data_IF_109434068960
#
_entry.id   IF_109434068960
#
_cell.length_a   1.000
_cell.length_b   1.000
_cell.length_c   1.000
_cell.angle_alpha   90.00
_cell.angle_beta   90.00
_cell.angle_gamma   90.00
#
_symmetry.space_group_name_H-M   'P 1'
#
loop_
_entity.id
_entity.type
_entity.pdbx_description
1 polymer ?
#
# COMPACT_ATOMS: atom_id res chain seq x y z
N UNK A 1 -1.11 111.34 12.13
CA UNK A 1 -1.06 109.81 12.50
C UNK A 1 -1.70 109.35 10.54
N UNK A 2 -0.95 108.49 9.70
CA UNK A 2 -0.85 108.59 8.54
C UNK A 2 -1.95 107.20 8.10
N UNK A 3 -2.70 106.83 6.98
CA UNK A 3 -2.88 106.03 6.39
C UNK A 3 -1.75 105.55 5.89
N UNK A 4 -2.27 104.10 5.76
CA UNK A 4 -1.81 103.31 4.04
C UNK A 4 -1.68 101.97 4.29
N UNK A 5 -2.72 100.87 3.42
CA UNK A 5 -2.28 100.04 2.62
C UNK A 5 -1.86 98.19 3.22
N UNK A 6 -3.13 97.87 3.16
CA UNK A 6 -2.87 96.18 2.44
C UNK A 6 -1.46 95.87 1.95
N UNK A 7 -1.09 95.04 2.34
CA UNK A 7 -0.73 94.19 0.62
C UNK A 7 -0.96 92.56 1.34
N UNK A 8 -1.45 91.88 -0.19
CA UNK A 8 -1.53 90.56 -0.24
C UNK A 8 -0.33 89.80 -0.71
N UNK A 9 0.18 88.41 -0.11
CA UNK A 9 1.50 88.13 -0.73
C UNK A 9 1.10 86.17 0.04
N UNK A 10 0.40 85.42 -0.54
CA UNK A 10 1.18 84.65 -1.54
C UNK A 10 2.59 83.85 -1.12
N UNK A 11 2.01 82.60 -1.46
CA UNK A 11 3.33 81.44 -1.49
C UNK A 11 4.33 81.11 -0.96
N UNK A 12 4.33 79.92 -0.14
CA UNK A 12 5.48 79.54 0.67
C UNK A 12 5.20 77.83 1.03
N UNK A 13 4.37 77.19 0.30
CA UNK A 13 4.29 75.76 1.03
C UNK A 13 6.22 75.66 0.79
N UNK A 14 6.38 75.34 2.44
CA UNK A 14 7.80 74.47 2.41
C UNK A 14 7.82 73.00 1.61
N UNK A 15 9.08 73.15 0.84
CA UNK A 15 9.09 72.14 0.01
C UNK A 15 9.84 70.79 0.56
N UNK A 16 9.40 70.30 1.33
CA UNK A 16 10.05 69.19 2.38
C UNK A 16 10.51 68.32 1.40
N UNK A 17 12.26 67.88 1.73
CA UNK A 17 12.77 67.10 1.04
C UNK A 17 12.22 65.66 1.33
N UNK A 18 11.25 65.07 0.34
CA UNK A 18 11.07 63.67 0.68
C UNK A 18 11.77 62.72 -0.43
N UNK A 19 12.43 61.80 0.39
CA UNK A 19 12.96 60.58 -0.67
C UNK A 19 11.51 59.87 -0.22
N UNK A 20 11.09 59.82 -1.56
CA UNK A 20 10.17 58.12 -1.40
C UNK A 20 10.78 56.96 -0.78
N UNK A 21 11.22 56.56 0.19
CA UNK A 21 11.82 55.69 0.64
C UNK A 21 10.20 54.28 1.22
N UNK A 22 9.63 53.95 -0.21
CA UNK A 22 8.49 52.85 0.08
C UNK A 22 8.76 51.33 -0.72
N UNK A 23 9.01 50.57 0.28
CA UNK A 23 9.30 49.59 0.21
C UNK A 23 10.70 49.29 -1.00
N UNK A 24 11.56 47.67 -0.66
CA UNK A 24 12.29 47.78 -1.84
C UNK A 24 12.46 46.95 -2.91
N UNK A 25 11.14 47.51 -3.42
CA UNK A 25 10.92 47.17 -5.19
C UNK A 25 10.37 48.52 -5.80
N UNK A 26 10.25 49.74 -5.16
CA UNK A 26 9.80 51.23 -5.66
C UNK A 26 11.26 51.48 -6.62
N UNK A 27 11.05 51.93 -7.69
CA UNK A 27 11.84 52.81 -8.34
C UNK A 27 12.22 54.28 -8.14
N UNK A 28 13.19 54.29 -7.29
CA UNK A 28 13.71 55.60 -6.37
C UNK A 28 13.60 57.02 -7.83
N UNK A 29 13.09 57.62 -7.11
CA UNK A 29 13.08 58.61 -8.47
C UNK A 29 13.35 60.31 -7.57
N UNK A 30 14.66 61.02 -8.15
CA UNK A 30 14.89 61.79 -7.63
C UNK A 30 14.92 63.33 -8.21
N UNK A 31 13.82 63.86 -7.23
CA UNK A 31 13.16 65.12 -8.29
C UNK A 31 14.04 66.48 -8.01
N UNK A 32 15.22 66.67 -7.46
CA UNK A 32 15.69 67.56 -7.29
C UNK A 32 17.12 67.36 -8.52
N UNK A 33 16.99 66.33 -8.70
CA UNK A 33 18.36 66.68 -9.78
C UNK A 33 17.44 66.21 -11.11
N UNK A 34 16.25 65.79 -11.25
CA UNK A 34 15.58 66.00 -11.95
C UNK A 34 15.14 67.32 -12.28
N UNK A 35 14.69 68.25 -11.40
CA UNK A 35 14.44 69.59 -11.92
C UNK A 35 15.54 70.48 -12.24
N UNK A 36 16.49 70.37 -11.61
CA UNK A 36 18.23 70.89 -11.86
C UNK A 36 18.22 70.58 -13.42
N UNK A 37 18.16 69.84 -14.23
CA UNK A 37 18.47 69.22 -15.23
C UNK A 37 17.56 69.80 -16.16
N UNK A 38 16.28 69.92 -15.54
CA UNK A 38 14.97 70.73 -16.64
C UNK A 38 15.56 72.33 -16.48
N UNK A 39 15.80 72.67 -15.08
CA UNK A 39 16.30 74.40 -15.59
C UNK A 39 17.95 74.37 -16.48
N UNK A 40 18.92 73.49 -15.70
CA UNK A 40 20.09 73.80 -17.10
C UNK A 40 20.14 73.66 -18.22
N UNK A 41 18.47 73.04 -18.69
CA UNK A 41 18.27 72.86 -20.30
C UNK A 41 18.02 74.02 -21.04
N UNK A 42 17.47 75.47 -20.15
CA UNK A 42 16.20 76.12 -20.41
C UNK A 42 15.21 76.47 -19.95
N UNK A 43 14.78 74.93 -19.19
CA UNK A 43 13.33 74.91 -18.77
C UNK A 43 13.04 76.17 -17.74
N UNK A 44 12.47 77.03 -17.42
CA UNK A 44 11.32 78.22 -16.28
C UNK A 44 10.93 76.88 -15.43
N UNK A 45 11.66 77.37 -14.19
CA UNK A 45 11.24 76.77 -13.06
C UNK A 45 9.44 76.53 -12.94
N UNK A 46 8.91 76.89 -13.53
CA UNK A 46 7.64 76.75 -13.59
C UNK A 46 7.30 75.51 -14.32
N UNK A 47 7.65 75.56 -15.80
CA UNK A 47 7.73 74.43 -16.80
C UNK A 47 8.65 72.89 -15.93
N UNK A 48 9.59 73.22 -15.44
CA UNK A 48 10.31 72.44 -14.66
C UNK A 48 9.59 71.56 -13.54
N UNK A 49 8.54 72.48 -12.21
CA UNK A 49 7.60 72.21 -11.73
C UNK A 49 6.60 71.29 -12.38
N UNK A 50 6.19 71.69 -13.52
CA UNK A 50 4.74 70.85 -13.98
C UNK A 50 4.91 69.90 -14.20
N UNK A 51 6.29 69.78 -15.06
CA UNK A 51 6.78 68.13 -15.54
C UNK A 51 7.21 67.55 -14.71
N UNK A 52 7.92 67.85 -13.46
CA UNK A 52 7.97 67.15 -12.32
C UNK A 52 6.79 66.57 -11.49
N UNK A 53 5.79 67.58 -11.40
CA UNK A 53 4.58 66.87 -10.89
C UNK A 53 3.47 65.93 -11.98
N UNK A 54 3.82 65.44 -12.77
CA UNK A 54 3.14 64.74 -13.91
C UNK A 54 4.68 63.64 -13.66
N UNK A 55 5.56 63.64 -14.02
CA UNK A 55 6.73 62.39 -13.92
C UNK A 55 6.71 62.22 -12.50
N UNK A 56 6.15 62.73 -11.32
CA UNK A 56 6.27 61.98 -9.90
C UNK A 56 5.06 61.24 -9.72
N UNK A 57 3.83 61.84 -10.39
CA UNK A 57 2.69 60.79 -10.51
C UNK A 57 2.96 59.72 -11.20
N UNK A 58 3.13 59.77 -12.43
CA UNK A 58 3.43 58.44 -13.24
C UNK A 58 4.36 57.27 -13.10
N UNK A 59 5.33 57.72 -11.95
CA UNK A 59 6.33 56.93 -11.18
C UNK A 59 5.61 56.43 -10.09
N UNK A 60 4.84 57.22 -9.30
CA UNK A 60 3.71 56.66 -8.20
C UNK A 60 3.23 55.54 -8.40
N UNK A 61 2.41 55.88 -9.62
CA UNK A 61 1.32 54.89 -10.83
C UNK A 61 1.94 53.40 -10.88
N UNK A 62 2.99 53.88 -11.29
CA UNK A 62 4.24 52.53 -11.78
C UNK A 62 4.69 52.04 -10.91
N UNK A 63 4.61 52.53 -9.39
CA UNK A 63 5.53 51.38 -8.22
C UNK A 63 3.93 50.75 -7.69
N UNK A 64 3.03 51.37 -7.97
CA UNK A 64 1.73 50.68 -7.00
C UNK A 64 1.46 49.72 -7.55
N UNK A 65 1.51 49.75 -8.88
CA UNK A 65 1.24 48.71 -9.86
C UNK A 65 2.13 47.19 -9.79
N UNK A 66 3.69 48.01 -9.51
CA UNK A 66 4.67 46.56 -9.86
C UNK A 66 4.58 46.00 -8.33
N UNK A 67 3.67 46.62 -7.49
CA UNK A 67 3.67 45.77 -5.81
C UNK A 67 2.96 44.62 -6.15
N UNK A 68 1.85 44.76 -7.33
CA UNK A 68 1.02 43.27 -6.99
C UNK A 68 1.12 42.32 -8.57
N UNK A 69 2.29 43.37 -8.99
CA UNK A 69 3.17 41.86 -9.97
C UNK A 69 4.22 41.24 -10.09
N UNK A 70 4.83 41.61 -8.32
CA UNK A 70 6.28 41.29 -8.18
C UNK A 70 5.89 40.90 -7.13
N UNK A 71 6.68 38.92 -6.26
CA UNK A 71 6.85 38.37 -5.42
C UNK A 71 8.08 39.08 -4.58
N UNK A 72 8.30 39.98 -3.79
CA UNK A 72 9.18 40.26 -3.35
C UNK A 72 10.08 38.44 -3.20
N UNK A 73 11.49 39.08 -3.83
CA UNK A 73 13.03 38.04 -3.18
C UNK A 73 12.59 37.12 -1.62
N UNK A 74 12.01 38.32 -0.65
CA UNK A 74 12.01 37.26 0.52
C UNK A 74 11.16 36.14 0.75
N UNK A 75 9.53 36.63 0.23
CA UNK A 75 9.16 35.37 0.06
C UNK A 75 9.02 34.86 -0.90
N UNK A 76 9.67 34.63 -1.70
CA UNK A 76 10.11 34.16 -2.88
C UNK A 76 11.17 32.67 -2.02
N UNK A 77 11.65 32.94 -1.34
CA UNK A 77 12.42 32.24 -0.24
C UNK A 77 12.11 31.38 0.39
N UNK A 78 11.10 32.05 1.43
CA UNK A 78 9.85 30.93 2.42
C UNK A 78 9.03 30.06 1.63
N UNK A 79 8.16 30.60 0.07
CA UNK A 79 7.89 30.08 -0.51
C UNK A 79 8.52 28.52 -0.91
N UNK A 80 10.10 28.61 -1.33
CA UNK A 80 11.00 27.77 -1.30
C UNK A 80 11.69 26.95 -0.11
N UNK A 81 11.40 27.26 0.96
CA UNK A 81 11.71 26.48 1.80
C UNK A 81 10.61 26.06 2.34
N UNK A 82 9.42 26.30 2.69
CA UNK A 82 8.04 25.68 2.36
C UNK A 82 8.03 24.54 1.52
N UNK A 83 7.71 24.67 0.23
CA UNK A 83 8.18 23.90 -0.81
C UNK A 83 9.02 22.27 -0.48
N UNK A 84 10.84 22.89 -0.41
CA UNK A 84 11.28 21.74 -0.13
C UNK A 84 11.11 20.92 1.28
N UNK A 85 10.78 21.74 2.42
CA UNK A 85 10.35 20.93 3.53
C UNK A 85 9.51 19.98 2.91
N UNK A 86 8.18 20.08 2.50
CA UNK A 86 7.09 19.73 2.06
C UNK A 86 7.21 18.32 1.10
N UNK A 87 7.77 18.64 0.08
CA UNK A 87 8.68 17.47 -0.59
C UNK A 87 9.10 16.91 0.23
N UNK A 88 10.35 16.62 0.74
CA UNK A 88 10.97 15.95 2.03
C UNK A 88 10.61 15.28 2.42
N UNK A 89 8.81 15.65 3.40
CA UNK A 89 8.35 15.17 4.09
C UNK A 89 7.60 13.68 3.30
N UNK A 90 7.30 13.99 2.41
CA UNK A 90 6.50 13.66 1.33
C UNK A 90 7.30 11.94 1.42
N UNK A 91 8.57 12.89 0.81
CA UNK A 91 9.48 11.34 0.47
C UNK A 91 9.69 11.01 1.28
N UNK A 92 9.75 11.03 2.71
CA UNK A 92 10.59 10.46 3.67
C UNK A 92 8.64 9.52 4.59
N UNK A 93 7.62 10.17 4.07
CA UNK A 93 6.48 9.42 4.31
C UNK A 93 6.18 8.50 3.48
N UNK A 94 6.96 8.52 2.19
CA UNK A 94 6.37 7.29 1.10
C UNK A 94 7.92 6.29 1.70
N UNK A 95 8.76 6.59 1.84
CA UNK A 95 9.51 5.91 2.32
C UNK A 95 9.48 4.75 2.99
N UNK A 96 8.95 5.42 4.30
CA UNK A 96 7.82 4.88 5.35
C UNK A 96 6.87 4.02 5.34
N UNK A 97 5.74 4.33 4.23
CA UNK A 97 4.31 3.70 3.75
C UNK A 97 4.97 2.55 2.90
N UNK A 98 6.41 2.58 2.74
CA UNK A 98 6.48 1.36 1.45
C UNK A 98 7.66 0.39 2.28
N UNK A 99 8.10 0.78 3.41
CA UNK A 99 8.42 0.18 4.21
C UNK A 99 8.12 -0.68 4.81
N UNK A 100 6.71 -0.10 5.47
CA UNK A 100 5.94 -1.02 6.29
C UNK A 100 5.34 -1.47 5.02
N UNK A 101 4.57 -1.51 4.19
CA UNK A 101 4.08 -2.22 3.22
C UNK A 101 4.82 -4.07 3.08
N UNK A 102 6.24 -3.86 3.02
CA UNK A 102 7.20 -5.09 2.47
C UNK A 102 7.12 -5.57 3.31
N UNK A 103 7.26 -5.09 5.14
CA UNK A 103 7.21 -6.08 6.70
C UNK A 103 5.78 -6.43 6.50
N UNK A 104 4.50 -5.79 6.00
CA UNK A 104 3.38 -6.37 6.23
C UNK A 104 3.32 -7.37 5.18
N UNK A 105 3.92 -7.65 3.77
CA UNK A 105 4.08 -8.59 2.87
C UNK A 105 4.85 -9.74 2.85
N UNK A 106 5.86 -9.57 3.83
CA UNK A 106 7.02 -10.84 4.49
C UNK A 106 6.60 -11.51 6.12
N UNK A 107 5.51 -10.31 6.63
CA UNK A 107 4.91 -11.41 7.76
C UNK A 107 3.91 -12.27 7.00
N UNK A 108 2.70 -11.31 5.97
CA UNK A 108 2.37 -12.73 5.22
C UNK A 108 2.62 -13.75 4.52
N UNK A 109 3.33 -13.48 4.04
CA UNK A 109 4.06 -14.94 3.24
C UNK A 109 4.81 -15.53 4.37
N UNK A 110 5.51 -15.23 5.48
CA UNK A 110 5.83 -16.22 6.95
C UNK A 110 4.67 -16.98 7.24
N UNK A 111 3.51 -16.19 7.58
CA UNK A 111 2.18 -16.62 7.72
C UNK A 111 1.75 -17.74 6.97
N UNK A 112 1.46 -17.71 5.86
CA UNK A 112 0.93 -18.52 4.45
C UNK A 112 2.00 -19.80 4.73
N UNK A 113 3.47 -19.53 4.61
CA UNK A 113 3.84 -20.92 4.84
C UNK A 113 4.24 -22.08 6.13
N UNK A 114 3.80 -20.86 7.10
CA UNK A 114 3.66 -21.90 7.85
C UNK A 114 1.92 -22.69 8.35
N UNK A 115 1.32 -21.47 7.94
CA UNK A 115 -0.06 -22.22 7.47
C UNK A 115 -0.21 -24.10 6.51
N UNK A 116 0.40 -23.48 5.61
CA UNK A 116 0.54 -24.52 4.00
C UNK A 116 1.32 -26.04 5.07
N UNK A 117 2.52 -25.68 5.99
CA UNK A 117 2.88 -26.72 6.00
C UNK A 117 2.72 -27.24 7.54
N UNK A 118 1.76 -26.57 8.10
CA UNK A 118 0.86 -27.30 9.21
C UNK A 118 -0.39 -28.13 8.72
N UNK A 119 -0.95 -27.66 7.69
CA UNK A 119 -2.06 -28.56 6.73
C UNK A 119 -1.65 -29.53 6.38
N UNK A 120 -0.32 -29.10 4.93
CA UNK A 120 0.49 -30.31 4.52
C UNK A 120 0.70 -31.63 5.75
N UNK A 121 1.07 -31.15 7.32
CA UNK A 121 1.20 -32.34 8.38
C UNK A 121 -0.07 -33.15 8.97
N UNK A 122 -0.83 -32.12 9.10
CA UNK A 122 -2.08 -32.45 9.45
C UNK A 122 -2.59 -33.40 8.37
N UNK A 123 -2.74 -33.31 7.22
CA UNK A 123 -3.31 -34.43 6.11
C UNK A 123 -2.43 -35.41 5.73
N UNK A 124 -1.45 -35.12 6.14
CA UNK A 124 0.01 -36.35 5.98
C UNK A 124 -0.87 -37.52 7.22
N UNK A 125 -0.67 -36.78 8.32
CA UNK A 125 -1.27 -37.15 9.52
C UNK A 125 -2.51 -38.10 9.55
N UNK A 126 -4.14 -37.74 9.01
CA UNK A 126 -4.55 -38.14 8.77
C UNK A 126 -4.46 -39.23 7.39
N UNK A 127 -4.35 -39.07 6.61
CA UNK A 127 -3.88 -39.89 5.42
C UNK A 127 -3.03 -41.50 5.88
N UNK A 128 -1.89 -41.03 7.16
CA UNK A 128 -1.25 -42.26 7.74
C UNK A 128 -2.39 -42.66 8.56
N UNK A 129 -3.07 -42.22 9.62
CA UNK A 129 -3.87 -42.90 10.09
C UNK A 129 -5.10 -43.70 9.93
N UNK A 130 -5.28 -42.97 8.42
CA UNK A 130 -6.62 -43.84 7.77
C UNK A 130 -6.01 -44.98 7.05
N UNK A 131 -4.48 -44.96 6.34
CA UNK A 131 -4.25 -46.11 6.25
C UNK A 131 -3.78 -47.37 7.13
N UNK A 132 -3.09 -47.09 8.48
CA UNK A 132 -3.16 -47.46 9.68
C UNK A 132 -4.62 -48.47 10.42
N UNK A 133 -5.81 -47.89 9.58
CA UNK A 133 -7.55 -48.05 9.98
C UNK A 133 -7.16 -49.08 8.90
N UNK A 134 -6.98 -49.23 7.28
CA UNK A 134 -7.60 -49.91 6.42
C UNK A 134 -6.10 -51.36 6.91
N UNK A 135 -5.20 -50.93 7.44
CA UNK A 135 -4.42 -52.24 6.94
C UNK A 135 -4.87 -53.18 8.66
N UNK A 136 -5.40 -52.45 9.05
CA UNK A 136 -5.65 -53.29 10.62
C UNK A 136 -7.40 -54.36 9.72
N UNK A 137 -8.53 -53.63 9.22
CA UNK A 137 -9.40 -54.34 8.78
C UNK A 137 -9.04 -55.61 7.85
N UNK A 138 -8.04 -54.84 7.05
CA UNK A 138 -7.37 -55.82 6.05
C UNK A 138 -6.92 -57.46 6.55
N UNK A 139 -6.07 -57.12 7.78
CA UNK A 139 -5.38 -58.26 8.80
C UNK A 139 -6.48 -58.69 9.56
N UNK A 140 -7.31 -58.00 10.23
CA UNK A 140 -8.52 -59.11 10.61
C UNK A 140 -9.55 -59.61 10.00
N UNK A 141 -9.82 -59.40 8.63
CA UNK A 141 -10.61 -59.82 7.55
C UNK A 141 -9.66 -60.96 6.70
N UNK A 142 -8.86 -60.93 6.70
CA UNK A 142 -7.70 -61.99 6.73
C UNK A 142 -7.43 -63.39 7.21
N UNK A 143 -7.71 -62.93 8.65
CA UNK A 143 -7.81 -63.81 10.65
C UNK A 143 -8.92 -64.17 10.18
N UNK A 144 -10.26 -63.46 9.95
CA UNK A 144 -11.13 -64.30 9.64
C UNK A 144 -11.59 -65.41 8.56
N UNK A 145 -10.58 -64.97 7.36
CA UNK A 145 -11.17 -65.96 6.39
C UNK A 145 -10.25 -66.77 6.49
N UNK A 146 -9.00 -67.19 6.90
CA UNK A 146 -8.02 -68.49 7.79
C UNK A 146 -9.14 -69.35 8.72
N UNK A 147 -9.72 -68.63 9.51
CA UNK A 147 -10.56 -69.26 10.41
C UNK A 147 -11.95 -69.90 9.41
N UNK A 148 -12.41 -69.05 8.80
CA UNK A 148 -13.37 -69.92 8.08
C UNK A 148 -12.90 -71.31 7.00
N UNK A 149 -11.83 -70.74 6.30
CA UNK A 149 -11.13 -71.79 6.07
C UNK A 149 -10.96 -73.20 6.65
N UNK A 150 -10.11 -73.01 7.85
CA UNK A 150 -10.37 -74.05 8.50
C UNK A 150 -11.15 -74.67 9.15
N UNK A 151 -12.27 -74.32 9.79
CA UNK A 151 -13.16 -74.36 9.84
C UNK A 151 -13.89 -75.32 8.75
N UNK A 152 -13.94 -75.34 7.79
CA UNK A 152 -14.57 -76.00 6.44
C UNK A 152 -13.39 -77.32 6.16
N UNK A 153 -12.06 -76.53 6.11
CA UNK A 153 -11.34 -77.88 6.01
C UNK A 153 -11.87 -79.30 7.10
N UNK A 154 -12.15 -78.74 8.13
CA UNK A 154 -12.51 -79.44 9.09
C UNK A 154 -13.93 -80.14 9.31
N UNK A 155 -14.17 -79.40 8.44
CA UNK A 155 -16.09 -79.79 7.96
C UNK A 155 -15.96 -81.28 6.92
N UNK A 156 -14.92 -80.65 5.98
CA UNK A 156 -14.67 -81.60 4.65
C UNK A 156 -14.17 -83.01 4.99
N UNK A 157 -13.20 -82.54 6.07
CA UNK A 157 -12.59 -84.00 6.44
C UNK A 157 -13.65 -84.98 7.17
N UNK A 158 -14.69 -84.27 8.21
CA UNK A 158 -15.50 -84.90 8.78
C UNK A 158 -16.52 -85.84 7.96
N UNK A 159 -16.62 -84.79 6.71
CA UNK A 159 -17.41 -85.29 5.45
C UNK A 159 -16.85 -86.43 4.75
N UNK A 160 -15.90 -86.54 4.47
CA UNK A 160 -14.48 -87.67 4.20
C UNK A 160 -14.93 -88.77 4.43
N UNK A 161 -14.37 -88.58 6.06
CA UNK A 161 -14.99 -89.89 6.81
C UNK A 161 -15.80 -90.59 7.13
N UNK A 162 -17.26 -89.98 6.62
CA UNK A 162 -18.53 -90.04 6.75
C UNK A 162 -18.94 -90.93 5.53
N UNK A 163 -18.47 -90.24 4.92
CA UNK A 163 -18.70 -90.91 3.08
C UNK A 163 -18.12 -92.41 3.39
N UNK A 164 -16.44 -92.12 3.50
CA UNK A 164 -15.78 -93.57 3.58
C UNK A 164 -16.39 -94.79 4.36
N UNK A 165 -17.01 -94.03 5.60
CA UNK A 165 -17.71 -94.94 6.36
C UNK A 165 -18.57 -95.60 6.01
N UNK A 166 -19.91 -94.81 5.03
CA UNK A 166 -21.01 -95.39 4.29
C UNK A 166 -20.68 -96.34 3.30
N UNK A 167 -19.58 -95.93 2.51
CA UNK A 167 -19.46 -96.82 1.46
C UNK A 167 -18.69 -97.66 2.31
N UNK A 168 -17.88 -98.20 2.94
CA UNK A 168 -17.21 -99.77 3.66
C UNK A 168 -18.53 -100.50 4.02
N UNK A 169 -19.70 -99.73 4.77
CA UNK A 169 -20.61 -100.49 5.31
C UNK A 169 -21.93 -100.45 4.36
N UNK A 170 -21.83 -100.47 3.35
CA UNK A 170 -22.84 -100.60 1.97
C UNK A 170 -21.83 -101.32 0.99
N UNK A 171 -20.20 -101.97 0.75
CA UNK A 171 -19.89 -102.41 0.48
C UNK A 171 -20.05 -103.90 0.96
N UNK A 172 -19.73 -103.69 2.47
CA UNK A 172 -19.93 -105.21 3.40
C UNK A 172 -21.09 -105.60 3.38
N UNK A 173 -22.47 -104.79 3.38
CA UNK A 173 -23.50 -105.44 3.18
C UNK A 173 -23.91 -106.20 1.93
N UNK A 174 -23.58 -105.38 0.68
CA UNK A 174 -23.54 -105.96 -0.74
C UNK A 174 -23.07 -106.88 -0.53
N UNK A 175 -21.51 -107.40 0.26
CA UNK A 175 -20.61 -108.78 -0.36
C UNK A 175 -21.72 -109.74 0.44
N UNK A 176 -22.42 -109.36 2.01
CA UNK A 176 -22.93 -110.14 2.54
C UNK A 176 -24.58 -110.90 1.64
N UNK A 177 -24.88 -110.09 0.93
CA UNK A 177 -26.04 -110.67 0.22
C UNK A 177 -25.65 -111.22 -0.94
N UNK A 178 -24.75 -110.56 -1.21
CA UNK A 178 -23.91 -111.53 -2.89
C UNK A 178 -23.75 -112.89 -2.20
N UNK A 179 -22.85 -113.39 -1.00
CA UNK A 179 -22.18 -114.40 -0.56
C UNK A 179 -23.70 -115.50 -0.11
N UNK A 180 -24.80 -114.56 0.31
CA UNK A 180 -25.92 -115.38 0.78
C UNK A 180 -26.58 -116.21 -0.59
N UNK A 181 -27.03 -115.16 -1.32
CA UNK A 181 -27.20 -115.81 -2.91
C UNK A 181 -26.45 -116.82 -3.42
N UNK A 182 -25.17 -116.41 -2.91
CA UNK A 182 -24.35 -117.98 -4.06
C UNK A 182 -24.30 -118.90 -3.30
N UNK A 183 -24.92 -119.02 -2.08
CA UNK A 183 -24.48 -120.14 -0.80
C UNK A 183 -26.14 -120.96 -0.98
N UNK A 184 -27.10 -120.27 -1.83
CA UNK A 184 -28.25 -120.56 -1.98
C UNK A 184 -28.49 -121.58 -3.71
N UNK A 185 -27.65 -120.94 -3.79
CA UNK A 185 -27.73 -122.14 -5.91
C UNK A 185 -26.41 -122.41 -5.54
#
# INVERSE_FOLDING_TARGET
MAALWRRIGSAGLPLRRGFCMAAATSVPFDTYLFAQNLKSKGFTSKEADAILTVTRAAVGEMNTTRVSLFTPKTDHLELKTDLSQKVLRSTMNFEIAHRHMREVIERDFSNLKNDIRMTEKLDLDKVRTELAKVEREFLLQKKTDEETLNSLHIANEKLEKRILQYTVAFSGTFCLVLARVAAFF
#
